data_IF_198845639340
#
_entry.id   IF_198845639340
#
_cell.length_a   1.000
_cell.length_b   1.000
_cell.length_c   1.000
_cell.angle_alpha   90.00
_cell.angle_beta   90.00
_cell.angle_gamma   90.00
#
_symmetry.space_group_name_H-M   'P 1'
#
loop_
_entity.id
_entity.type
_entity.pdbx_description
1 polymer ?
#
# COMPACT_ATOMS: atom_id res chain seq x y z
N UNK A 1 -74.40 -31.71 8.88
CA UNK A 1 -74.25 -32.11 10.04
C UNK A 1 -72.68 -32.81 10.67
N UNK A 2 -71.96 -32.70 11.45
CA UNK A 2 -71.06 -33.15 11.43
C UNK A 2 -69.93 -31.99 12.34
N UNK A 3 -70.28 -31.66 13.71
CA UNK A 3 -69.56 -30.96 14.90
C UNK A 3 -68.16 -31.37 14.82
N UNK A 4 -67.17 -30.88 14.25
CA UNK A 4 -65.88 -31.31 15.12
C UNK A 4 -65.50 -30.60 16.17
N UNK A 5 -65.47 -31.42 17.63
CA UNK A 5 -64.78 -30.74 18.71
C UNK A 5 -63.97 -30.43 18.89
N UNK A 6 -63.57 -29.26 19.36
CA UNK A 6 -62.18 -28.86 19.59
C UNK A 6 -61.10 -28.86 21.04
N UNK A 7 -59.78 -29.12 20.90
CA UNK A 7 -59.40 -30.07 22.13
C UNK A 7 -58.90 -28.85 22.80
N UNK A 8 -58.38 -29.35 24.30
CA UNK A 8 -58.08 -27.87 25.03
C UNK A 8 -56.53 -28.37 25.22
N UNK A 9 -56.33 -26.49 25.13
CA UNK A 9 -54.89 -25.96 25.00
C UNK A 9 -54.06 -26.22 26.64
N UNK A 10 -53.30 -26.78 26.67
CA UNK A 10 -52.53 -27.72 27.78
C UNK A 10 -51.42 -26.15 27.87
N UNK A 11 -51.80 -25.33 29.06
CA UNK A 11 -50.87 -24.79 30.26
C UNK A 11 -49.30 -25.38 30.32
N UNK A 12 -48.26 -24.61 29.53
CA UNK A 12 -46.93 -25.59 29.73
C UNK A 12 -46.19 -24.53 30.95
N UNK A 13 -46.40 -24.69 32.14
CA UNK A 13 -45.59 -24.46 33.03
C UNK A 13 -43.95 -23.62 32.92
N UNK A 14 -44.06 -22.13 33.45
CA UNK A 14 -42.40 -22.07 33.20
C UNK A 14 -41.67 -22.73 34.39
N UNK A 15 -40.57 -23.45 33.75
CA UNK A 15 -39.46 -23.23 34.51
C UNK A 15 -38.26 -22.32 34.81
N UNK A 16 -38.21 -22.13 35.83
CA UNK A 16 -37.71 -21.29 36.15
C UNK A 16 -35.93 -21.52 35.98
N UNK A 17 -35.31 -21.29 34.91
CA UNK A 17 -33.98 -20.93 34.61
C UNK A 17 -33.23 -20.09 35.49
N UNK A 18 -32.84 -20.73 36.72
CA UNK A 18 -31.18 -20.25 37.27
C UNK A 18 -30.08 -21.28 37.15
N UNK A 19 -29.50 -21.01 36.00
CA UNK A 19 -27.76 -21.27 36.09
C UNK A 19 -27.62 -20.53 35.10
N UNK A 20 -26.69 -19.47 35.24
CA UNK A 20 -25.97 -18.59 34.63
C UNK A 20 -24.45 -18.92 35.33
N UNK A 21 -23.70 -19.84 34.27
CA UNK A 21 -22.16 -20.23 34.68
C UNK A 21 -21.36 -18.90 35.02
N UNK A 22 -21.05 -18.53 36.23
CA UNK A 22 -20.33 -17.85 36.86
C UNK A 22 -18.66 -17.75 36.14
N UNK A 23 -18.47 -17.14 35.61
CA UNK A 23 -16.94 -16.92 34.93
C UNK A 23 -15.96 -16.83 36.36
N UNK A 24 -14.78 -17.67 36.21
CA UNK A 24 -14.24 -17.64 37.38
C UNK A 24 -13.02 -16.07 37.23
N UNK A 25 -13.32 -15.77 38.39
CA UNK A 25 -12.20 -14.58 39.04
C UNK A 25 -10.93 -14.54 38.66
N UNK A 26 -9.80 -14.64 37.76
CA UNK A 26 -8.60 -15.24 38.12
C UNK A 26 -8.01 -13.83 38.49
N UNK A 27 -7.50 -13.68 40.14
CA UNK A 27 -7.05 -12.98 40.96
C UNK A 27 -5.85 -13.82 40.97
N UNK A 28 -4.49 -14.06 40.05
CA UNK A 28 -3.52 -13.82 39.98
C UNK A 28 -2.68 -13.00 39.07
N UNK A 29 -1.97 -12.20 38.78
CA UNK A 29 -1.00 -11.75 37.84
C UNK A 29 0.49 -11.79 38.27
N UNK A 30 1.08 -12.34 38.20
CA UNK A 30 2.78 -12.57 38.46
C UNK A 30 3.04 -11.70 37.46
N UNK A 31 3.90 -10.82 38.24
CA UNK A 31 4.64 -9.94 38.42
C UNK A 31 5.58 -10.46 36.85
N UNK A 32 5.05 -9.00 36.06
CA UNK A 32 5.96 -8.47 34.88
C UNK A 32 6.96 -8.00 35.58
N UNK A 33 8.26 -8.54 35.08
CA UNK A 33 9.49 -7.84 34.70
C UNK A 33 9.78 -6.71 34.73
N UNK A 34 10.09 -5.61 35.53
CA UNK A 34 10.33 -4.51 35.38
C UNK A 34 11.74 -3.90 34.45
N UNK A 35 11.51 -3.56 33.54
CA UNK A 35 12.25 -3.09 32.40
C UNK A 35 13.08 -1.47 33.36
N UNK A 36 14.77 -1.49 33.33
CA UNK A 36 15.53 -1.05 34.52
C UNK A 36 15.30 -0.14 33.88
N UNK A 37 15.01 0.97 34.48
CA UNK A 37 15.01 2.69 34.14
C UNK A 37 17.01 3.28 34.10
N UNK A 38 17.21 3.52 32.74
CA UNK A 38 18.10 3.83 32.66
C UNK A 38 18.45 5.55 32.66
N UNK A 39 18.93 5.26 34.15
CA UNK A 39 19.12 7.03 34.74
C UNK A 39 20.68 6.74 34.68
N UNK A 40 21.64 7.34 33.35
CA UNK A 40 22.20 8.15 33.60
C UNK A 40 22.80 8.31 31.77
N UNK A 41 22.63 9.29 31.54
CA UNK A 41 23.58 9.94 30.57
C UNK A 41 24.12 11.19 30.90
N UNK A 42 24.83 11.12 31.44
CA UNK A 42 26.68 11.68 31.76
C UNK A 42 27.73 11.64 30.90
N UNK A 43 28.34 11.13 29.82
CA UNK A 43 29.50 11.80 29.43
C UNK A 43 29.12 11.14 28.05
N UNK A 44 29.14 12.03 27.29
CA UNK A 44 29.33 12.43 25.45
C UNK A 44 30.56 13.03 25.72
N UNK A 45 31.69 12.65 24.84
CA UNK A 45 32.95 12.71 25.06
C UNK A 45 32.59 14.26 23.59
N UNK A 46 32.95 15.20 24.03
CA UNK A 46 32.79 16.37 23.72
C UNK A 46 33.96 16.50 22.08
N UNK A 47 33.70 16.43 20.82
CA UNK A 47 34.70 16.96 20.12
C UNK A 47 35.21 17.75 20.24
N UNK A 48 36.17 17.50 20.04
CA UNK A 48 37.70 19.09 19.85
C UNK A 48 36.88 20.35 18.82
N UNK A 49 36.84 21.20 19.23
CA UNK A 49 36.41 22.81 18.79
C UNK A 49 38.02 22.77 17.95
N UNK A 50 38.21 22.55 16.50
CA UNK A 50 39.60 23.36 16.38
C UNK A 50 39.29 25.01 15.82
N UNK A 51 39.64 25.40 16.56
CA UNK A 51 39.85 26.96 16.27
C UNK A 51 41.63 26.87 15.65
N UNK A 52 41.80 27.59 15.10
CA UNK A 52 42.56 27.96 13.71
C UNK A 52 42.61 27.41 12.68
N UNK A 53 42.22 28.00 11.61
CA UNK A 53 42.79 28.23 10.04
C UNK A 53 43.28 29.80 9.94
N UNK A 54 44.33 29.89 10.28
CA UNK A 54 45.54 31.11 10.19
C UNK A 54 46.09 30.58 8.21
N UNK A 55 45.80 31.32 7.10
CA UNK A 55 46.83 31.98 6.37
C UNK A 55 46.92 30.48 5.72
N UNK A 56 45.84 30.45 4.29
CA UNK A 56 45.75 29.78 3.62
C UNK A 56 46.54 31.14 2.09
N UNK A 57 47.31 31.01 1.34
CA UNK A 57 48.08 31.88 -0.04
C UNK A 57 46.66 32.28 -0.53
N UNK A 58 46.17 34.13 -0.32
CA UNK A 58 45.29 34.87 -1.53
C UNK A 58 46.33 34.52 -3.16
N UNK A 59 45.04 33.67 -3.53
CA UNK A 59 44.81 33.74 -5.45
C UNK A 59 44.45 35.39 -5.54
N UNK A 60 45.02 35.82 -6.68
CA UNK A 60 44.88 37.30 -7.04
C UNK A 60 43.21 37.14 -7.86
N UNK A 61 42.25 38.01 -7.60
CA UNK A 61 41.13 37.93 -8.02
C UNK A 61 40.90 38.88 -9.15
N UNK A 62 40.88 37.85 -10.59
CA UNK A 62 40.81 38.81 -11.72
C UNK A 62 39.76 39.51 -11.68
N UNK A 63 39.65 40.59 -11.46
CA UNK A 63 38.63 41.88 -12.08
C UNK A 63 38.34 42.38 -13.87
N UNK A 64 37.85 41.09 -14.43
CA UNK A 64 37.41 41.80 -15.40
C UNK A 64 36.07 40.75 -16.44
N UNK A 65 35.47 40.31 -16.27
CA UNK A 65 34.25 39.39 -16.68
C UNK A 65 33.57 40.54 -17.69
N UNK A 66 33.44 40.44 -18.99
CA UNK A 66 32.49 41.52 -19.43
C UNK A 66 31.39 40.94 -19.43
N UNK A 67 30.50 41.58 -19.22
CA UNK A 67 29.20 41.59 -19.21
C UNK A 67 28.31 40.58 -20.19
N UNK A 68 27.99 39.85 -19.98
CA UNK A 68 27.27 38.51 -20.41
C UNK A 68 25.60 39.20 -20.40
N UNK A 69 24.77 39.05 -21.62
CA UNK A 69 23.44 39.24 -21.72
C UNK A 69 23.03 38.07 -20.36
N UNK A 70 22.47 38.69 -19.59
CA UNK A 70 21.57 37.75 -18.69
C UNK A 70 19.89 37.38 -19.47
N UNK A 71 19.90 36.27 -19.94
CA UNK A 71 18.74 35.45 -20.42
C UNK A 71 17.42 35.54 -19.26
N UNK A 72 16.66 35.86 -19.30
CA UNK A 72 15.58 36.29 -18.60
C UNK A 72 15.23 34.42 -18.39
N UNK A 73 15.43 33.96 -16.49
CA UNK A 73 15.13 32.87 -16.12
C UNK A 73 13.62 32.84 -16.13
N UNK A 74 13.04 32.65 -17.61
CA UNK A 74 11.56 31.81 -17.52
C UNK A 74 11.44 30.92 -16.11
N UNK A 75 11.00 31.41 -15.12
CA UNK A 75 10.26 30.50 -14.34
C UNK A 75 9.34 29.77 -15.36
N UNK A 76 9.23 28.93 -15.90
CA UNK A 76 8.46 27.79 -15.90
C UNK A 76 9.06 26.51 -15.27
N UNK A 77 8.15 26.93 -13.94
CA UNK A 77 7.88 25.38 -13.07
C UNK A 77 6.51 24.50 -13.92
N UNK A 78 6.99 24.19 -14.74
CA UNK A 78 6.65 22.51 -15.49
C UNK A 78 5.94 21.90 -14.36
N UNK A 79 4.88 21.81 -13.94
CA UNK A 79 4.37 20.86 -12.42
C UNK A 79 5.20 19.96 -12.78
N UNK A 80 5.70 19.25 -12.04
CA UNK A 80 6.17 17.68 -11.52
C UNK A 80 5.47 16.91 -12.42
N UNK A 81 5.82 16.37 -13.40
CA UNK A 81 5.59 15.38 -13.66
C UNK A 81 5.95 13.89 -13.19
N UNK A 82 4.57 13.59 -12.53
CA UNK A 82 4.91 12.42 -11.34
C UNK A 82 5.15 11.17 -12.55
N UNK A 83 6.54 10.75 -12.56
CA UNK A 83 7.75 9.63 -13.13
C UNK A 83 6.83 8.80 -11.95
N UNK A 84 5.90 7.77 -12.69
CA UNK A 84 5.81 6.34 -12.12
C UNK A 84 7.10 5.94 -12.93
N UNK A 85 7.85 5.40 -12.27
CA UNK A 85 9.07 4.55 -11.95
C UNK A 85 9.25 3.70 -13.27
N UNK A 86 9.55 4.34 -14.18
CA UNK A 86 9.80 3.28 -15.56
C UNK A 86 10.91 2.44 -15.38
N UNK A 87 11.30 1.33 -15.37
CA UNK A 87 11.83 0.23 -15.12
C UNK A 87 12.35 0.33 -16.53
N UNK A 88 13.70 1.23 -16.92
CA UNK A 88 14.52 1.13 -17.94
C UNK A 88 14.84 -0.49 -18.59
N UNK A 89 13.99 -0.69 -20.06
CA UNK A 89 13.84 -0.99 -20.82
C UNK A 89 12.88 -2.40 -21.04
N UNK A 90 11.95 -2.22 -20.06
CA UNK A 90 10.94 -3.29 -20.23
C UNK A 90 9.72 -2.78 -20.71
N UNK A 91 8.99 -3.16 -21.81
CA UNK A 91 7.76 -2.44 -22.20
C UNK A 91 6.61 -2.87 -21.65
N UNK A 92 5.65 -1.66 -21.23
CA UNK A 92 4.73 -1.87 -20.83
C UNK A 92 3.53 -2.87 -21.31
N UNK A 93 3.27 -3.83 -20.80
CA UNK A 93 1.75 -4.98 -21.10
C UNK A 93 0.96 -4.31 -20.57
N UNK A 94 0.09 -3.71 -19.47
CA UNK A 94 -0.48 -2.99 -19.10
C UNK A 94 -0.73 -1.91 -17.91
N UNK A 95 -1.40 -1.74 -17.62
CA UNK A 95 -1.80 -0.62 -16.51
C UNK A 95 -2.68 -0.97 -15.64
N UNK A 96 -2.57 -0.51 -14.04
CA UNK A 96 -3.38 -0.19 -13.06
C UNK A 96 -3.49 1.47 -12.77
N UNK A 97 -4.74 2.02 -13.28
CA UNK A 97 -5.05 2.94 -13.29
C UNK A 97 -6.03 3.11 -11.87
N UNK A 98 -5.70 4.63 -10.88
CA UNK A 98 -6.01 4.82 -9.32
C UNK A 98 -7.45 5.46 -9.55
N UNK A 99 -8.62 4.87 -9.95
CA UNK A 99 -9.77 5.28 -9.83
C UNK A 99 -10.09 5.86 -9.04
N UNK A 100 -10.06 5.77 -7.17
CA UNK A 100 -10.35 6.34 -6.11
C UNK A 100 -9.52 6.15 -5.20
N UNK A 101 -9.24 7.10 -4.07
CA UNK A 101 -8.13 7.39 -3.57
C UNK A 101 -7.05 8.70 -3.34
N UNK A 102 -6.08 8.90 -3.18
CA UNK A 102 -5.38 9.90 -2.81
C UNK A 102 -4.80 9.99 -4.14
N UNK A 103 -3.88 8.93 -4.79
CA UNK A 103 -3.53 8.99 -5.97
C UNK A 103 -4.65 8.89 -7.24
N UNK A 104 -5.64 9.05 -6.93
CA UNK A 104 -6.83 9.21 -8.52
C UNK A 104 -6.31 10.10 -9.42
N UNK A 105 -6.37 9.56 -10.04
CA UNK A 105 -5.80 9.81 -11.76
C UNK A 105 -4.64 9.72 -12.36
N UNK A 106 -3.76 8.72 -11.36
CA UNK A 106 -2.47 8.03 -11.39
C UNK A 106 -3.02 6.71 -12.19
N UNK A 107 -1.80 6.28 -13.23
CA UNK A 107 -1.41 5.04 -14.11
C UNK A 107 0.03 4.55 -13.34
N UNK A 108 -0.15 3.35 -13.32
CA UNK A 108 1.11 2.49 -13.03
C UNK A 108 0.95 1.76 -14.07
N UNK A 109 2.51 1.27 -14.67
CA UNK A 109 2.86 0.29 -15.49
C UNK A 109 2.93 -0.66 -14.95
N UNK A 110 2.93 -1.63 -15.56
CA UNK A 110 2.71 -3.10 -15.74
C UNK A 110 3.70 -3.87 -16.40
N UNK A 111 4.91 -4.37 -16.17
CA UNK A 111 5.73 -5.17 -17.25
C UNK A 111 5.71 -6.47 -17.45
N UNK A 112 6.76 -7.11 -17.83
CA UNK A 112 7.00 -9.01 -18.02
C UNK A 112 6.97 -9.26 -16.62
N UNK A 113 6.55 -10.43 -16.31
CA UNK A 113 6.94 -10.84 -14.82
C UNK A 113 5.94 -10.53 -13.75
N UNK A 114 6.88 -10.68 -12.47
CA UNK A 114 6.13 -10.13 -11.00
C UNK A 114 6.52 -8.35 -10.73
N UNK A 115 5.55 -7.75 -10.91
CA UNK A 115 5.43 -6.46 -10.05
C UNK A 115 4.75 -6.54 -8.89
N UNK A 116 5.64 -5.85 -8.26
CA UNK A 116 4.66 -5.63 -6.44
C UNK A 116 4.55 -4.24 -6.13
N UNK A 117 3.20 -4.46 -5.55
CA UNK A 117 2.56 -2.90 -4.93
C UNK A 117 2.93 -3.07 -3.68
N UNK A 118 2.50 -1.77 -3.30
CA UNK A 118 2.84 -1.43 -2.35
C UNK A 118 3.21 0.15 -1.78
N UNK A 119 3.85 1.02 -0.89
CA UNK A 119 3.57 1.66 -0.80
C UNK A 119 5.25 2.53 -0.75
N UNK A 120 5.60 1.77 -0.71
CA UNK A 120 7.12 2.20 -0.59
C UNK A 120 7.55 2.75 -2.07
N UNK A 121 8.64 3.45 -2.07
CA UNK A 121 9.67 4.05 -3.05
C UNK A 121 9.93 2.95 -3.84
N UNK A 122 10.21 2.12 -3.51
CA UNK A 122 11.49 0.59 -3.59
C UNK A 122 10.02 -0.56 -4.10
N UNK A 123 8.70 -0.01 -4.52
CA UNK A 123 8.24 -1.25 -4.86
C UNK A 123 7.93 -0.49 -7.01
N UNK A 124 7.89 -2.06 -7.71
CA UNK A 124 7.55 -1.81 -8.79
C UNK A 124 6.39 -0.71 -8.99
N UNK A 125 5.46 -0.99 -8.45
CA UNK A 125 3.74 0.02 -7.83
C UNK A 125 3.76 0.64 -7.09
N UNK A 126 4.42 1.73 -6.92
CA UNK A 126 4.19 2.44 -5.21
C UNK A 126 3.18 3.50 -5.63
N UNK A 127 2.32 3.12 -4.91
CA UNK A 127 0.72 3.70 -4.39
C UNK A 127 1.74 4.68 -2.93
N UNK A 128 1.94 5.74 -3.15
CA UNK A 128 1.50 6.98 -2.00
C UNK A 128 0.50 7.18 -1.32
N UNK A 129 0.78 7.69 -0.08
CA UNK A 129 -0.51 8.50 0.46
C UNK A 129 -1.66 7.29 1.14
N UNK A 130 -2.02 6.68 0.98
CA UNK A 130 -2.44 5.50 1.46
C UNK A 130 -2.46 4.65 2.35
N UNK A 131 -1.71 4.85 3.80
CA UNK A 131 -1.43 4.59 4.85
C UNK A 131 -1.90 2.78 5.12
N UNK A 132 -2.98 2.53 4.96
CA UNK A 132 -4.02 1.26 4.85
C UNK A 132 -3.52 0.04 3.49
N UNK A 133 -2.54 0.20 2.81
CA UNK A 133 -1.37 -0.12 1.96
C UNK A 133 -0.18 -0.65 2.69
N UNK A 134 -0.01 -1.56 2.65
CA UNK A 134 1.03 -2.60 3.71
C UNK A 134 2.45 -1.53 2.65
N UNK A 135 3.29 -1.60 3.26
CA UNK A 135 5.17 -0.61 2.94
C UNK A 135 5.51 -1.84 1.62
N UNK A 136 5.45 -2.94 1.81
CA UNK A 136 6.18 -3.99 0.97
C UNK A 136 5.24 -4.64 0.54
N UNK A 137 4.95 -5.38 -0.47
CA UNK A 137 4.35 -6.45 -1.26
C UNK A 137 2.95 -6.78 -0.77
N UNK A 138 1.72 -5.63 -0.43
CA UNK A 138 0.49 -5.62 -0.37
C UNK A 138 -0.26 -7.03 -1.45
N UNK A 139 0.56 -6.47 -2.71
CA UNK A 139 0.15 -7.20 -3.58
C UNK A 139 0.62 -7.45 -4.15
N UNK A 140 0.70 -8.63 -5.54
CA UNK A 140 1.71 -8.96 -6.79
C UNK A 140 1.03 -9.19 -8.34
N UNK A 141 1.08 -8.35 -9.45
CA UNK A 141 0.85 -8.57 -10.41
C UNK A 141 1.78 -8.88 -11.31
N UNK A 142 0.93 -10.19 -12.00
CA UNK A 142 2.23 -11.22 -12.54
C UNK A 142 1.77 -11.01 -13.75
N UNK A 143 2.46 -10.50 -15.35
CA UNK A 143 2.36 -10.74 -16.48
C UNK A 143 2.83 -11.91 -16.85
N UNK A 144 2.33 -13.31 -17.57
CA UNK A 144 2.76 -14.13 -18.13
C UNK A 144 3.27 -14.01 -19.75
N UNK A 145 4.06 -13.52 -20.60
CA UNK A 145 4.21 -13.75 -21.87
C UNK A 145 3.88 -14.55 -22.30
N UNK A 146 4.41 -16.40 -21.73
CA UNK A 146 4.32 -17.74 -22.02
C UNK A 146 2.52 -17.72 -22.03
N UNK A 147 1.63 -18.09 -21.18
CA UNK A 147 0.23 -17.71 -21.12
C UNK A 147 -0.62 -16.86 -21.70
N UNK A 148 0.24 -15.40 -22.06
CA UNK A 148 -0.29 -13.94 -22.81
C UNK A 148 -1.73 -13.53 -21.42
N UNK A 149 -1.75 -13.64 -20.16
CA UNK A 149 -2.49 -13.45 -18.86
C UNK A 149 -1.68 -12.73 -17.88
N UNK A 150 -2.32 -11.82 -17.32
CA UNK A 150 -2.20 -10.74 -15.83
C UNK A 150 -2.91 -11.53 -14.92
N UNK A 151 -1.98 -12.38 -13.98
CA UNK A 151 -2.30 -12.75 -12.68
C UNK A 151 -2.62 -11.43 -11.20
N UNK A 152 -3.50 -11.63 -10.37
CA UNK A 152 -3.22 -10.93 -9.50
C UNK A 152 -3.36 -11.99 -8.00
N UNK A 153 -2.11 -12.03 -7.29
CA UNK A 153 -1.43 -12.36 -6.14
C UNK A 153 -1.94 -11.88 -5.00
N UNK A 154 -2.40 -12.51 -3.55
CA UNK A 154 -1.86 -12.19 -2.34
C UNK A 154 -0.48 -12.06 -2.11
N UNK A 155 0.03 -10.41 -1.31
CA UNK A 155 1.22 -10.07 -1.64
C UNK A 155 2.00 -10.92 0.23
N UNK A 156 2.98 -10.24 0.79
CA UNK A 156 3.17 -10.74 2.31
C UNK A 156 2.30 -10.13 3.25
N UNK A 157 1.36 -9.25 2.67
CA UNK A 157 0.56 -8.39 3.58
C UNK A 157 -0.51 -9.36 4.36
N UNK A 158 -0.93 -8.97 5.47
CA UNK A 158 -2.08 -9.64 6.66
C UNK A 158 -3.37 -8.71 5.95
N UNK A 159 -3.14 -7.64 5.01
CA UNK A 159 -4.29 -7.16 4.72
C UNK A 159 -5.25 -7.41 3.65
N UNK A 160 -6.91 -7.47 3.59
CA UNK A 160 -6.93 -7.85 2.88
C UNK A 160 -7.60 -6.98 1.43
N UNK A 161 -7.05 -7.93 0.04
CA UNK A 161 -7.66 -7.62 -1.33
C UNK A 161 -8.46 -7.80 -1.70
N UNK A 162 -9.75 -6.93 -2.29
CA UNK A 162 -10.75 -6.87 -2.76
C UNK A 162 -10.09 -6.88 -4.46
N UNK A 163 -11.40 -7.69 -4.85
CA UNK A 163 -11.89 -7.58 -6.93
C UNK A 163 -12.97 -7.46 -6.62
N UNK A 164 -13.43 -6.27 -7.66
CA UNK A 164 -14.82 -6.05 -8.24
C UNK A 164 -14.80 -6.47 -9.60
N UNK A 165 -15.52 -7.26 -10.47
CA UNK A 165 -15.86 -7.95 -11.34
C UNK A 165 -17.26 -7.73 -11.38
N UNK A 166 -18.09 -7.06 -12.62
CA UNK A 166 -19.48 -7.06 -12.86
C UNK A 166 -20.21 -7.09 -11.72
N UNK A 167 -19.84 -5.36 -11.18
CA UNK A 167 -20.40 -4.40 -9.90
C UNK A 167 -20.49 -5.71 -8.94
N UNK A 168 -19.76 -6.73 -8.83
CA UNK A 168 -19.59 -7.61 -8.15
C UNK A 168 -17.96 -7.88 -6.77
N UNK A 169 -18.26 -7.55 -5.92
CA UNK A 169 -17.10 -7.41 -4.85
C UNK A 169 -16.73 -8.51 -4.54
N UNK A 170 -15.57 -8.80 -3.93
CA UNK A 170 -15.50 -10.18 -3.62
C UNK A 170 -13.96 -10.04 -2.91
N UNK A 171 -13.79 -10.60 -1.63
CA UNK A 171 -12.14 -10.64 -1.21
C UNK A 171 -11.39 -11.70 -2.13
N UNK A 172 -10.19 -11.09 -2.19
CA UNK A 172 -8.97 -12.39 -2.95
C UNK A 172 -8.67 -13.12 -1.91
N UNK A 173 -8.81 -14.90 -1.90
CA UNK A 173 -8.52 -15.90 -1.46
C UNK A 173 -7.46 -16.52 -1.77
N UNK A 174 -6.35 -16.38 -2.98
CA UNK A 174 -5.49 -16.93 -3.41
C UNK A 174 -4.91 -16.02 -4.74
N UNK A 175 -4.49 -16.77 -6.12
CA UNK A 175 -4.34 -16.18 -6.90
C UNK A 175 -5.40 -16.06 -8.35
N UNK A 176 -5.74 -14.78 -9.00
CA UNK A 176 -7.00 -15.22 -9.69
C UNK A 176 -6.30 -14.35 -10.73
N UNK A 177 -6.80 -14.99 -12.17
CA UNK A 177 -6.59 -14.14 -13.75
C UNK A 177 -6.95 -12.84 -13.75
N UNK A 178 -6.30 -11.86 -13.62
CA UNK A 178 -7.25 -10.13 -14.44
C UNK A 178 -8.43 -10.63 -15.05
N UNK A 179 -9.43 -9.69 -15.47
CA UNK A 179 -9.90 -9.41 -16.75
C UNK A 179 -9.81 -8.26 -17.15
N UNK A 180 -9.78 -7.02 -17.95
CA UNK A 180 -10.03 -5.97 -18.41
C UNK A 180 -11.42 -5.10 -17.63
N UNK A 181 -10.78 -3.86 -16.69
CA UNK A 181 -11.29 -3.55 -16.01
C UNK A 181 -11.97 -4.27 -14.73
N UNK A 182 -11.28 -4.79 -14.67
CA UNK A 182 -11.29 -5.37 -12.88
C UNK A 182 -11.24 -4.27 -12.14
N UNK A 183 -11.19 -4.42 -11.12
CA UNK A 183 -11.04 -2.93 -9.82
C UNK A 183 -10.61 -3.54 -8.67
N UNK A 184 -9.49 -3.61 -8.31
CA UNK A 184 -8.46 -4.11 -7.50
C UNK A 184 -8.95 -2.78 -6.00
N UNK A 185 -9.27 -3.22 -5.36
CA UNK A 185 -9.32 -2.52 -3.93
C UNK A 185 -8.28 -2.86 -2.76
N UNK A 186 -7.32 -1.78 -2.49
CA UNK A 186 -6.51 -2.19 -1.63
C UNK A 186 -6.48 -0.80 -0.50
N UNK A 187 -7.03 -1.38 0.83
CA UNK A 187 -6.86 -0.43 1.68
C UNK A 187 -8.30 0.43 1.42
N UNK A 188 -8.40 1.50 1.12
CA UNK A 188 -8.60 2.92 0.86
C UNK A 188 -8.59 3.82 -0.87
N UNK A 189 -7.98 2.35 -1.42
CA UNK A 189 -7.29 2.97 -2.58
C UNK A 189 -7.93 1.66 -3.97
N UNK A 190 -8.55 2.13 -5.41
CA UNK A 190 -9.07 1.58 -6.00
C UNK A 190 -8.23 1.53 -7.22
N UNK A 191 -7.95 0.49 -7.84
CA UNK A 191 -7.41 0.44 -8.54
C UNK A 191 -7.90 -0.77 -9.77
N UNK A 192 -8.43 0.40 -11.34
CA UNK A 192 -8.99 -0.31 -12.69
C UNK A 192 -7.48 -0.88 -13.44
N UNK A 193 -7.83 -2.44 -13.56
CA UNK A 193 -6.64 -2.80 -14.50
C UNK A 193 -7.09 -2.46 -15.93
N UNK A 194 -6.52 -2.27 -16.66
CA UNK A 194 -6.38 -2.01 -18.09
C UNK A 194 -5.06 -2.57 -19.03
N UNK A 195 -5.68 -3.89 -19.83
CA UNK A 195 -4.60 -4.80 -20.35
C UNK A 195 -4.33 -4.23 -21.58
N UNK A 196 -2.88 -4.32 -22.14
CA UNK A 196 -2.55 -3.47 -23.33
C UNK A 196 -2.24 -5.06 -23.79
N UNK A 197 -1.40 -5.85 -23.31
CA UNK A 197 -0.71 -7.21 -23.83
C UNK A 197 -2.01 -8.09 -23.68
N UNK A 198 -1.66 -8.98 -24.46
CA UNK A 198 -2.86 -10.54 -24.03
C UNK A 198 -2.89 -11.31 -25.59
N UNK A 199 -3.92 -11.88 -26.02
CA UNK A 199 -4.17 -12.80 -26.58
C UNK A 199 -4.01 -12.01 -28.11
N UNK A 200 -4.63 -10.72 -28.27
CA UNK A 200 -4.81 -10.61 -29.65
C UNK A 200 -3.17 -9.27 -29.87
N UNK A 201 -2.33 -9.05 -29.00
CA UNK A 201 -1.20 -8.08 -28.78
C UNK A 201 -0.49 -8.36 -27.73
N UNK A 202 1.16 -8.80 -28.07
CA UNK A 202 2.09 -8.76 -27.13
C UNK A 202 4.03 -7.90 -27.85
N UNK A 203 4.37 -7.62 -27.10
CA UNK A 203 5.87 -7.44 -27.95
C UNK A 203 6.57 -8.45 -28.30
#
# INVERSE_FOLDING_TARGET
TGMTQAAPVTHAQMGNISNVPQTPVMNNIPNMPQTPVMNNISNMPQTPVMNNVSNGPQTPVMSNVPNMPQTPMMNNALPALHQTAEIPGMPVTGWLVCICGEAKGKSYNIVSGLNYVGRRKDMDICIEGDISISRYRHAVVEYSEERKEFLLRLGESKEKIYITRDRQKRILEGTIKLEAYDVITLGRTELMFVPFCGDRFTW
#
